data_IF_471850062111
#
_entry.id   IF_471850062111
#
_cell.length_a   1.000
_cell.length_b   1.000
_cell.length_c   1.000
_cell.angle_alpha   90.00
_cell.angle_beta   90.00
_cell.angle_gamma   90.00
#
_symmetry.space_group_name_H-M   'P 1'
#
loop_
_entity.id
_entity.type
_entity.pdbx_description
1 polymer ?
#
# COMPACT_ATOMS: atom_id res chain seq x y z
N UNK A 1 24.75 6.94 -14.45
CA UNK A 1 24.81 6.86 -12.97
C UNK A 1 23.38 6.67 -12.38
N UNK A 2 22.22 6.93 -12.94
CA UNK A 2 21.36 6.88 -12.22
C UNK A 2 20.96 5.80 -12.67
N UNK A 3 20.94 5.08 -14.00
CA UNK A 3 20.55 4.49 -14.48
C UNK A 3 21.60 2.67 -13.84
N UNK A 4 22.47 3.13 -14.25
CA UNK A 4 23.40 1.99 -13.72
C UNK A 4 23.01 1.57 -12.30
N UNK A 5 22.62 2.57 -11.55
CA UNK A 5 22.44 2.21 -9.59
C UNK A 5 20.97 1.01 -9.97
N UNK A 6 19.90 1.35 -11.11
CA UNK A 6 18.82 0.74 -11.25
C UNK A 6 19.31 -0.81 -11.64
N UNK A 7 20.21 -0.95 -12.53
CA UNK A 7 20.62 -2.32 -13.34
C UNK A 7 21.17 -3.03 -11.93
N UNK A 8 22.21 -2.30 -10.78
CA UNK A 8 22.64 -2.87 -9.30
C UNK A 8 21.67 -3.71 -8.61
N UNK A 9 20.36 -2.90 -8.35
CA UNK A 9 19.84 -2.76 -7.47
C UNK A 9 18.83 -4.14 -7.77
N UNK A 10 18.37 -3.70 -9.44
CA UNK A 10 17.37 -5.19 -9.97
C UNK A 10 18.46 -6.20 -10.21
N UNK A 11 19.65 -6.91 -10.36
CA UNK A 11 20.53 -7.68 -10.39
C UNK A 11 20.59 -8.24 -8.72
N UNK A 12 20.44 -7.23 -7.47
CA UNK A 12 20.58 -7.87 -5.88
C UNK A 12 19.15 -8.04 -5.82
N UNK A 13 18.36 -7.62 -6.18
CA UNK A 13 16.80 -7.64 -5.69
C UNK A 13 16.57 -9.73 -6.69
N UNK A 14 16.97 -9.57 -7.80
CA UNK A 14 17.18 -11.34 -7.93
C UNK A 14 17.70 -11.94 -7.77
N UNK A 15 19.09 -11.98 -7.11
CA UNK A 15 19.71 -12.44 -6.21
C UNK A 15 19.45 -13.08 -4.92
N UNK A 16 19.02 -11.42 -3.94
CA UNK A 16 18.27 -11.62 -2.62
C UNK A 16 17.05 -12.48 -2.45
N UNK A 17 15.99 -12.03 -3.18
CA UNK A 17 15.02 -11.91 -3.15
C UNK A 17 14.18 -13.12 -4.20
N UNK A 18 14.64 -13.23 -5.12
CA UNK A 18 13.77 -14.08 -6.45
C UNK A 18 15.19 -15.49 -6.17
N UNK A 19 15.99 -16.00 -6.38
CA UNK A 19 16.48 -16.48 -6.57
C UNK A 19 17.82 -16.83 -5.68
N UNK A 20 18.06 -16.57 -4.15
CA UNK A 20 18.88 -16.84 -3.72
C UNK A 20 19.55 -17.89 -3.39
N UNK A 21 18.74 -18.93 -3.66
CA UNK A 21 19.67 -20.63 -3.85
C UNK A 21 20.58 -20.64 -4.92
N UNK A 22 19.46 -20.56 -6.01
CA UNK A 22 20.71 -20.97 -7.46
C UNK A 22 21.55 -19.90 -7.41
N UNK A 23 21.09 -18.41 -7.42
CA UNK A 23 22.33 -17.92 -6.93
C UNK A 23 23.50 -18.36 -6.66
N UNK A 24 23.27 -18.97 -5.15
CA UNK A 24 24.52 -19.35 -4.62
C UNK A 24 25.03 -20.95 -5.00
N UNK A 25 24.24 -21.54 -6.21
CA UNK A 25 24.75 -22.87 -6.42
C UNK A 25 24.88 -22.37 -8.07
N UNK A 26 25.45 -21.37 -8.44
CA UNK A 26 26.55 -20.74 -9.89
C UNK A 26 25.22 -20.19 -11.00
N UNK A 27 24.01 -20.54 -10.48
CA UNK A 27 23.21 -19.68 -12.00
C UNK A 27 22.98 -18.35 -11.60
N UNK A 28 23.98 -17.91 -12.57
CA UNK A 28 23.93 -16.64 -12.34
C UNK A 28 24.14 -15.97 -14.38
N UNK A 29 24.19 -14.13 -14.01
CA UNK A 29 23.73 -13.75 -15.37
C UNK A 29 25.49 -14.04 -16.32
N UNK A 30 25.13 -13.82 -17.28
CA UNK A 30 26.53 -13.63 -18.31
C UNK A 30 27.50 -12.27 -17.25
N UNK A 31 28.61 -12.60 -17.76
CA UNK A 31 29.80 -11.65 -17.03
C UNK A 31 29.12 -10.11 -17.52
N UNK A 32 28.64 -9.71 -18.86
CA UNK A 32 28.41 -9.08 -19.54
C UNK A 32 27.23 -7.97 -18.85
N UNK A 33 26.34 -9.03 -18.34
CA UNK A 33 25.40 -8.59 -17.70
C UNK A 33 25.38 -7.90 -16.19
N UNK A 34 26.32 -8.55 -15.75
CA UNK A 34 26.83 -8.36 -14.52
C UNK A 34 27.68 -6.90 -14.34
N UNK A 35 28.59 -6.81 -15.33
CA UNK A 35 29.40 -5.52 -15.62
C UNK A 35 28.73 -4.58 -16.30
N UNK A 36 27.54 -5.18 -17.23
CA UNK A 36 26.70 -4.18 -18.01
C UNK A 36 26.41 -2.21 -16.81
N UNK A 37 26.80 -0.82 -17.41
CA UNK A 37 26.38 0.14 -16.91
C UNK A 37 25.45 1.22 -17.88
N UNK A 38 25.40 0.44 -18.96
CA UNK A 38 24.64 1.01 -19.84
C UNK A 38 23.35 -0.03 -20.29
N UNK A 39 22.03 0.31 -19.98
CA UNK A 39 20.83 -0.44 -20.27
C UNK A 39 20.42 -0.26 -21.53
N UNK A 40 21.13 0.65 -22.35
CA UNK A 40 20.71 -0.09 -23.77
C UNK A 40 20.99 -1.28 -24.53
N UNK A 41 22.07 -1.67 -23.74
CA UNK A 41 22.80 -3.04 -24.14
C UNK A 41 21.80 -3.84 -23.43
N UNK A 42 21.17 -3.90 -22.60
CA UNK A 42 20.02 -4.87 -22.13
C UNK A 42 18.98 -5.12 -23.34
N UNK A 43 18.57 -3.92 -23.56
CA UNK A 43 17.56 -3.60 -24.43
C UNK A 43 18.05 -4.55 -25.99
N UNK A 44 18.93 -4.06 -26.36
CA UNK A 44 19.89 -4.61 -27.64
C UNK A 44 20.22 -6.55 -27.21
N UNK A 45 20.35 -6.99 -26.41
CA UNK A 45 20.53 -8.32 -25.86
C UNK A 45 19.17 -9.08 -25.49
N UNK A 46 17.85 -8.05 -24.96
CA UNK A 46 16.80 -8.48 -24.95
C UNK A 46 16.10 -8.83 -26.46
N UNK A 47 16.61 -8.12 -27.67
CA UNK A 47 15.86 -8.65 -28.98
C UNK A 47 16.48 -9.37 -29.59
N UNK A 48 17.70 -10.17 -29.11
CA UNK A 48 18.16 -10.71 -29.90
C UNK A 48 17.88 -12.67 -30.17
N UNK A 49 16.82 -12.58 -31.15
CA UNK A 49 16.04 -14.10 -31.24
C UNK A 49 16.99 -14.75 -31.25
N UNK A 50 18.21 -15.14 -31.66
CA UNK A 50 18.96 -16.39 -31.86
C UNK A 50 18.93 -17.46 -30.97
N UNK A 51 19.05 -18.66 -30.63
CA UNK A 51 19.35 -19.60 -30.10
C UNK A 51 20.53 -19.82 -29.13
N UNK A 52 21.91 -19.25 -30.27
CA UNK A 52 22.62 -19.03 -29.33
C UNK A 52 22.79 -17.92 -28.01
N UNK A 53 21.72 -17.61 -28.24
CA UNK A 53 21.74 -15.81 -27.07
C UNK A 53 20.65 -16.30 -26.27
N UNK A 54 19.74 -17.99 -26.14
CA UNK A 54 18.67 -17.56 -25.44
C UNK A 54 18.95 -17.44 -24.23
N UNK A 55 19.80 -17.97 -23.48
CA UNK A 55 20.35 -16.95 -21.75
C UNK A 55 20.31 -15.97 -21.87
N UNK A 56 21.51 -15.17 -22.55
CA UNK A 56 21.59 -13.81 -22.20
C UNK A 56 20.08 -12.90 -22.66
N UNK A 57 19.45 -13.26 -23.81
CA UNK A 57 18.44 -12.33 -23.42
C UNK A 57 17.30 -12.93 -22.59
N UNK A 58 17.13 -14.04 -21.86
CA UNK A 58 16.45 -14.59 -20.72
C UNK A 58 16.85 -13.60 -19.76
N UNK A 59 18.23 -13.58 -19.23
CA UNK A 59 18.56 -12.67 -18.24
C UNK A 59 18.40 -11.31 -18.27
N UNK A 60 18.57 -10.42 -20.00
CA UNK A 60 18.13 -9.40 -20.05
C UNK A 60 16.91 -8.44 -19.55
N UNK A 61 15.77 -9.59 -20.29
CA UNK A 61 14.85 -9.80 -20.10
C UNK A 61 14.11 -9.40 -18.39
N UNK A 62 14.86 -10.54 -17.34
CA UNK A 62 14.53 -10.82 -16.02
C UNK A 62 15.71 -9.49 -15.79
N UNK A 63 16.34 -8.88 -15.72
CA UNK A 63 16.63 -7.33 -15.21
C UNK A 63 16.35 -6.37 -16.14
N UNK A 64 15.83 -5.83 -17.24
CA UNK A 64 15.03 -4.96 -17.51
C UNK A 64 13.08 -5.16 -16.53
N UNK A 65 12.78 -6.36 -16.71
CA UNK A 65 11.56 -6.28 -15.77
C UNK A 65 11.41 -6.07 -14.21
N UNK A 66 12.37 -6.02 -13.62
CA UNK A 66 12.93 -5.29 -12.26
C UNK A 66 13.18 -4.08 -12.29
N UNK A 67 14.33 -3.43 -13.54
CA UNK A 67 14.82 -2.27 -13.22
C UNK A 67 13.43 -1.19 -14.26
N UNK A 68 12.91 -1.68 -14.52
CA UNK A 68 11.40 -0.84 -15.09
C UNK A 68 10.68 -0.67 -13.91
N UNK A 69 10.43 -1.99 -12.95
CA UNK A 69 9.52 -1.49 -12.08
C UNK A 69 10.18 -0.80 -10.89
N UNK A 70 11.21 -1.00 -11.00
CA UNK A 70 11.97 0.06 -9.82
C UNK A 70 12.10 1.35 -10.28
N UNK A 71 12.37 2.30 -11.59
CA UNK A 71 12.19 3.08 -12.41
C UNK A 71 11.01 3.86 -12.06
N UNK A 72 9.83 2.83 -12.20
CA UNK A 72 8.22 3.07 -11.59
C UNK A 72 7.75 3.79 -10.30
N UNK A 73 8.70 3.10 -9.81
CA UNK A 73 8.45 3.46 -8.11
C UNK A 73 9.31 4.61 -8.17
N UNK A 74 10.63 5.42 -8.61
CA UNK A 74 11.15 6.32 -8.14
C UNK A 74 10.11 7.49 -9.40
N UNK A 75 10.20 7.33 -10.35
CA UNK A 75 8.99 8.21 -10.84
C UNK A 75 7.95 8.34 -10.81
N UNK A 76 7.48 7.78 -9.68
CA UNK A 76 6.09 8.05 -8.73
C UNK A 76 5.76 9.33 -7.71
N UNK A 77 5.19 10.34 -8.30
CA UNK A 77 5.27 11.18 -6.99
C UNK A 77 4.77 10.65 -5.79
N UNK A 78 3.61 9.68 -5.82
CA UNK A 78 3.36 8.97 -4.37
C UNK A 78 4.42 8.63 -3.33
N UNK A 79 5.61 8.24 -4.14
CA UNK A 79 6.60 7.79 -2.97
C UNK A 79 7.69 9.17 -2.77
N UNK A 80 7.61 9.92 -3.42
CA UNK A 80 8.38 11.38 -3.07
C UNK A 80 7.84 11.78 -1.45
N UNK A 81 6.31 11.67 -1.14
CA UNK A 81 5.84 12.53 -0.39
C UNK A 81 4.92 11.74 0.75
N UNK A 82 5.57 9.87 0.86
CA UNK A 82 4.71 8.83 1.71
C UNK A 82 4.21 9.50 3.09
N UNK A 83 6.03 10.37 3.55
CA UNK A 83 5.66 10.73 4.88
C UNK A 83 5.38 11.58 5.70
N UNK A 84 4.78 13.02 4.59
CA UNK A 84 3.84 13.61 5.03
C UNK A 84 2.51 13.48 4.27
N UNK A 85 2.23 12.34 3.64
CA UNK A 85 0.83 11.52 3.68
C UNK A 85 0.46 10.51 4.84
N UNK A 86 1.57 10.05 5.32
CA UNK A 86 1.45 9.06 6.54
C UNK A 86 1.05 10.47 7.47
N UNK A 87 1.54 11.50 7.64
CA UNK A 87 1.43 12.37 8.91
C UNK A 87 -0.26 13.04 8.65
N UNK A 88 -0.63 13.31 8.19
CA UNK A 88 -2.12 14.05 7.77
C UNK A 88 -3.29 13.06 7.60
N UNK A 89 -2.21 12.05 7.36
CA UNK A 89 -3.31 10.81 7.41
C UNK A 89 -3.41 10.35 8.84
N UNK A 90 -2.52 10.12 9.29
CA UNK A 90 -2.65 10.09 11.38
C UNK A 90 -3.04 11.30 11.94
N UNK A 91 -2.88 12.26 11.62
CA UNK A 91 -3.57 13.20 12.29
C UNK A 91 -4.79 13.27 12.36
N UNK A 92 -5.61 12.95 11.40
CA UNK A 92 -7.01 12.38 11.35
C UNK A 92 -7.84 11.38 11.94
N UNK A 93 -6.88 10.57 12.39
CA UNK A 93 -7.44 9.54 13.37
C UNK A 93 -7.10 9.59 14.87
N UNK A 94 -5.72 10.22 15.15
CA UNK A 94 -5.34 10.44 16.28
C UNK A 94 -5.88 11.42 17.13
N UNK A 95 -6.90 12.51 16.57
CA UNK A 95 -7.80 13.61 16.90
C UNK A 95 -9.25 12.76 17.92
N UNK A 96 -9.70 11.47 17.34
CA UNK A 96 -10.62 10.87 17.70
C UNK A 96 -10.24 9.60 18.66
N UNK A 97 -8.75 9.15 18.59
CA UNK A 97 -8.49 8.12 19.64
C UNK A 97 -8.38 8.26 20.84
N UNK A 98 -9.12 7.45 21.70
CA UNK A 98 -9.31 7.82 23.31
C UNK A 98 -8.06 6.40 23.74
N UNK A 99 -7.59 7.09 24.76
CA UNK A 99 -6.53 6.37 25.38
C UNK A 99 -6.25 6.11 26.97
N UNK A 100 -5.96 5.76 27.41
CA UNK A 100 -5.87 5.20 28.79
C UNK A 100 -5.03 5.83 29.23
N UNK A 101 -4.74 5.89 31.16
CA UNK A 101 -3.60 6.77 31.38
C UNK A 101 -2.02 6.10 30.99
N UNK A 102 -2.08 4.99 30.60
CA UNK A 102 -1.07 3.82 30.12
C UNK A 102 -0.76 4.18 28.86
N UNK A 103 -1.22 5.33 27.76
CA UNK A 103 -1.37 5.62 26.39
C UNK A 103 -2.01 4.76 25.40
N UNK A 104 -2.20 3.76 25.91
CA UNK A 104 -3.12 2.67 25.17
C UNK A 104 -4.50 3.08 24.72
N UNK A 105 -4.81 2.56 23.35
CA UNK A 105 -6.02 3.35 22.34
C UNK A 105 -6.33 2.28 23.25
N UNK A 106 -8.09 2.62 23.68
CA UNK A 106 -9.31 1.65 24.24
C UNK A 106 -10.04 1.71 23.48
N UNK A 107 -10.50 3.06 22.54
CA UNK A 107 -11.66 3.74 21.76
C UNK A 107 -11.32 4.54 20.77
N UNK A 108 -12.65 4.77 19.82
CA UNK A 108 -12.47 5.49 18.60
C UNK A 108 -13.97 6.27 18.61
N UNK A 109 -13.84 7.50 18.29
CA UNK A 109 -15.08 8.38 18.54
C UNK A 109 -14.82 9.97 18.78
N UNK A 110 -16.10 10.62 19.03
CA UNK A 110 -16.08 12.31 19.28
C UNK A 110 -17.36 11.94 20.51
N UNK A 111 -17.25 12.84 21.12
CA UNK A 111 -18.62 13.08 22.44
C UNK A 111 -19.49 11.80 22.96
N UNK A 112 -20.30 11.46 22.82
CA UNK A 112 -21.20 10.79 23.69
C UNK A 112 -21.16 9.58 22.99
N UNK A 113 -21.07 9.13 21.47
CA UNK A 113 -20.36 7.55 21.13
C UNK A 113 -19.09 7.72 20.24
N UNK A 114 -18.51 6.97 21.82
CA UNK A 114 -17.07 6.23 21.52
C UNK A 114 -17.61 4.51 21.06
N UNK A 115 -16.53 3.75 20.20
CA UNK A 115 -16.36 2.33 19.86
C UNK A 115 -15.47 2.02 20.58
N UNK A 116 -15.20 0.72 21.38
CA UNK A 116 -14.05 0.09 21.99
C UNK A 116 -13.49 -0.50 21.18
N UNK A 117 -12.19 -0.31 20.95
CA UNK A 117 -11.31 -0.84 20.42
C UNK A 117 -10.18 -2.03 21.30
N UNK A 118 -10.59 -3.17 21.14
CA UNK A 118 -9.30 -3.84 21.51
C UNK A 118 -8.08 -3.35 21.01
N UNK A 119 -7.61 -2.96 20.01
CA UNK A 119 -6.86 -3.06 19.43
C UNK A 119 -6.37 -1.64 18.32
N UNK A 120 -5.19 -0.81 18.15
CA UNK A 120 -5.49 0.55 17.56
C UNK A 120 -3.70 0.08 16.81
N UNK A 121 -3.31 -0.32 15.67
CA UNK A 121 -2.14 0.20 14.88
C UNK A 121 -2.11 0.15 14.02
N UNK A 122 -1.10 1.41 13.43
CA UNK A 122 -0.71 1.54 12.14
C UNK A 122 0.95 0.10 11.37
N UNK A 123 0.14 0.13 10.06
CA UNK A 123 0.29 -1.05 9.84
C UNK A 123 2.20 -1.03 9.43
N UNK A 124 3.05 -1.31 9.55
CA UNK A 124 4.39 -1.14 9.49
C UNK A 124 4.78 -0.63 7.92
N UNK A 125 5.40 0.26 7.68
CA UNK A 125 6.05 0.38 6.61
C UNK A 125 6.77 -0.43 5.65
N UNK A 126 6.36 -0.38 4.74
CA UNK A 126 6.30 -1.63 3.61
C UNK A 126 7.80 -1.17 3.20
N UNK A 127 8.54 -2.58 3.04
CA UNK A 127 10.02 -2.43 3.02
C UNK A 127 9.69 -1.79 1.23
N UNK A 128 10.76 -1.19 0.48
CA UNK A 128 11.35 -1.44 -1.03
C UNK A 128 11.35 -2.71 -1.45
N UNK A 129 11.69 -3.56 -0.65
CA UNK A 129 11.47 -4.83 -1.56
C UNK A 129 10.29 -5.88 -1.39
N UNK A 130 9.28 -5.32 -0.88
CA UNK A 130 7.85 -5.44 -0.39
C UNK A 130 7.26 -5.16 -1.56
N UNK A 131 7.25 -3.91 -1.80
CA UNK A 131 6.60 -3.14 -2.67
C UNK A 131 6.98 -3.49 -3.85
N UNK A 132 8.23 -3.50 -4.64
CA UNK A 132 8.60 -4.24 -5.73
C UNK A 132 8.01 -5.32 -5.93
N UNK A 133 8.00 -6.77 -4.99
CA UNK A 133 7.71 -7.94 -4.96
C UNK A 133 6.54 -7.48 -5.56
N UNK A 134 5.43 -6.81 -4.77
CA UNK A 134 3.91 -6.21 -5.04
C UNK A 134 3.85 -6.18 -6.35
N UNK A 135 4.58 -4.96 -7.17
CA UNK A 135 4.52 -4.66 -8.28
C UNK A 135 4.73 -5.82 -9.41
N UNK A 136 5.69 -6.58 -9.22
CA UNK A 136 6.43 -7.51 -10.23
C UNK A 136 5.48 -9.18 -10.46
N UNK A 137 4.77 -9.23 -8.89
CA UNK A 137 3.74 -10.30 -9.14
C UNK A 137 2.44 -9.97 -9.83
N UNK A 138 2.33 -8.19 -10.22
CA UNK A 138 0.84 -8.53 -10.76
C UNK A 138 1.24 -7.71 -12.12
N UNK A 139 0.37 -8.48 -13.10
CA UNK A 139 0.39 -8.28 -14.92
C UNK A 139 0.71 -6.72 -15.19
N UNK A 140 -0.09 -6.00 -14.48
CA UNK A 140 -0.18 -4.43 -14.68
C UNK A 140 0.94 -3.82 -14.49
N UNK A 141 1.88 -4.20 -13.63
CA UNK A 141 3.18 -3.37 -12.88
C UNK A 141 2.74 -1.94 -12.48
N UNK A 142 1.82 -1.38 -12.14
CA UNK A 142 1.37 0.01 -11.99
C UNK A 142 2.01 0.46 -10.61
N UNK A 143 2.42 1.26 -10.35
CA UNK A 143 3.07 1.75 -9.11
C UNK A 143 1.80 2.61 -8.44
N UNK A 144 1.39 3.03 -9.04
CA UNK A 144 -0.62 3.81 -8.86
C UNK A 144 -1.49 2.72 -8.00
N UNK A 145 -0.98 1.46 -8.10
CA UNK A 145 -2.09 0.61 -7.92
C UNK A 145 -1.51 -0.05 -6.59
N UNK A 146 -0.96 0.55 -6.11
CA UNK A 146 -0.46 0.11 -4.57
C UNK A 146 -0.81 1.24 -3.76
N UNK A 147 -1.74 0.61 -2.88
CA UNK A 147 -3.08 1.73 -1.86
C UNK A 147 -2.73 1.43 -0.49
N UNK A 148 -2.08 0.58 0.21
CA UNK A 148 -1.40 -0.02 1.46
C UNK A 148 -0.50 0.40 1.88
N UNK A 149 0.19 1.60 1.41
CA UNK A 149 1.55 2.08 1.82
C UNK A 149 1.50 2.87 3.11
N UNK A 150 -0.10 3.15 3.46
CA UNK A 150 -0.20 3.71 4.77
C UNK A 150 -2.39 3.18 5.09
N UNK A 151 -1.60 2.11 6.01
CA UNK A 151 -2.76 1.52 6.20
C UNK A 151 -2.83 1.07 7.89
N UNK A 152 -4.07 1.34 8.35
CA UNK A 152 -4.64 0.78 9.73
C UNK A 152 -5.18 0.25 9.85
N UNK A 153 -4.81 -0.63 11.07
CA UNK A 153 -5.67 -2.16 11.89
C UNK A 153 -6.81 -1.09 12.82
N UNK A 154 -8.01 -1.94 12.91
CA UNK A 154 -8.94 -1.54 14.47
C UNK A 154 -9.49 -2.60 14.48
N UNK A 155 -9.25 -3.13 15.67
CA UNK A 155 -10.31 -4.04 16.08
C UNK A 155 -11.29 -3.56 17.24
N UNK A 156 -12.45 -4.63 16.50
CA UNK A 156 -13.45 -3.92 17.69
C UNK A 156 -14.04 -5.61 18.78
N UNK A 157 -14.55 -5.01 19.46
CA UNK A 157 -15.20 -5.48 20.57
C UNK A 157 -15.76 -7.26 19.75
N UNK A 158 -16.93 -6.88 18.77
CA UNK A 158 -17.92 -7.11 18.75
C UNK A 158 -17.77 -7.21 17.14
N UNK A 159 -18.39 -7.75 16.25
CA UNK A 159 -18.84 -7.27 14.99
C UNK A 159 -19.96 -5.79 14.51
N UNK A 160 -20.82 -5.79 15.70
CA UNK A 160 -21.93 -5.08 15.27
C UNK A 160 -20.91 -3.55 15.51
N UNK A 161 -19.84 -3.85 16.48
CA UNK A 161 -18.92 -2.44 16.92
C UNK A 161 -18.25 -2.00 15.64
N UNK A 162 -18.18 -3.27 14.77
CA UNK A 162 -17.06 -2.40 13.56
C UNK A 162 -18.42 -2.18 12.53
N UNK A 163 -19.65 -2.23 12.44
CA UNK A 163 -20.68 -1.50 11.74
C UNK A 163 -20.46 -0.07 12.30
N UNK A 164 -20.95 -0.04 13.74
CA UNK A 164 -20.49 1.42 14.21
C UNK A 164 -19.06 2.36 14.07
N UNK A 165 -18.04 1.48 13.77
CA UNK A 165 -17.35 1.83 13.74
C UNK A 165 -16.85 2.86 12.17
N UNK A 166 -17.45 1.99 11.40
CA UNK A 166 -17.84 2.34 9.58
C UNK A 166 -18.25 3.35 9.63
N UNK A 167 -19.63 3.27 10.40
CA UNK A 167 -20.37 5.01 10.94
C UNK A 167 -19.78 6.12 11.09
N UNK A 168 -19.07 5.83 12.18
CA UNK A 168 -17.85 6.99 12.71
C UNK A 168 -16.93 7.23 11.92
N UNK A 169 -16.12 6.86 11.56
CA UNK A 169 -15.25 6.87 10.00
C UNK A 169 -15.86 7.64 8.74
N UNK A 170 -17.19 7.30 8.65
CA UNK A 170 -18.14 8.35 7.97
C UNK A 170 -18.59 9.59 8.38
N UNK A 171 -19.02 9.62 9.29
CA UNK A 171 -19.36 10.90 10.29
C UNK A 171 -18.49 11.63 10.41
N UNK A 172 -17.15 11.30 10.91
CA UNK A 172 -15.94 12.38 11.37
C UNK A 172 -15.46 12.62 9.99
N UNK A 173 -16.23 12.10 8.56
CA UNK A 173 -15.28 12.65 7.45
C UNK A 173 -13.78 11.85 6.98
N UNK A 174 -13.73 10.45 8.22
CA UNK A 174 -11.78 9.60 7.60
C UNK A 174 -12.41 9.45 6.64
N UNK A 175 -12.92 8.49 6.35
CA UNK A 175 -13.84 7.80 4.90
C UNK A 175 -15.15 8.64 4.47
N UNK A 176 -14.98 9.01 2.87
CA UNK A 176 -16.01 9.61 2.46
C UNK A 176 -16.12 9.31 1.29
N UNK A 177 -17.90 8.61 0.54
CA UNK A 177 -18.03 7.45 -0.60
C UNK A 177 -17.32 8.41 -1.42
N UNK A 178 -17.27 9.66 -2.24
CA UNK A 178 -16.83 10.03 -3.22
C UNK A 178 -15.14 9.74 -3.41
N UNK A 179 -14.95 9.36 -1.97
CA UNK A 179 -13.03 9.06 -1.90
C UNK A 179 -12.88 7.79 -1.56
N UNK A 180 -13.80 6.82 -0.96
CA UNK A 180 -13.72 5.38 -1.37
C UNK A 180 -13.23 4.79 -2.56
N UNK A 181 -12.64 4.09 -2.37
CA UNK A 181 -12.28 2.73 -4.13
C UNK A 181 -13.16 1.53 -4.06
N UNK A 182 -14.22 1.65 -4.56
CA UNK A 182 -15.45 0.13 -4.44
C UNK A 182 -14.82 -0.68 -4.72
N UNK A 183 -14.03 -0.66 -6.20
CA UNK A 183 -13.41 -2.11 -6.45
C UNK A 183 -12.22 -2.58 -5.14
N UNK A 184 -12.18 -2.05 -4.13
CA UNK A 184 -10.78 -2.20 -3.46
C UNK A 184 -11.36 -2.00 -1.74
N UNK A 185 -12.77 -2.17 -1.77
CA UNK A 185 -13.69 -2.63 -1.03
C UNK A 185 -14.23 -3.72 -0.41
N UNK A 186 -13.88 -5.01 0.54
CA UNK A 186 -14.20 -6.25 0.56
C UNK A 186 -14.90 -6.35 2.05
N UNK A 187 -15.43 -7.19 2.43
CA UNK A 187 -16.11 -7.43 3.40
C UNK A 187 -16.38 -8.97 3.32
N UNK A 188 -15.23 -9.66 4.46
CA UNK A 188 -15.70 -10.73 4.94
C UNK A 188 -16.03 -11.17 6.41
N UNK A 189 -16.42 -10.40 7.41
CA UNK A 189 -16.32 -10.35 8.50
C UNK A 189 -17.97 -10.12 8.66
N UNK A 190 -18.73 -10.04 8.11
CA UNK A 190 -20.05 -9.89 8.37
C UNK A 190 -21.41 -9.87 7.18
N UNK A 191 -21.95 -11.00 7.21
CA UNK A 191 -23.16 -10.96 6.16
C UNK A 191 -24.25 -9.92 6.59
N UNK A 192 -23.67 -8.63 5.37
CA UNK A 192 -24.47 -7.29 5.57
C UNK A 192 -26.07 -7.45 5.53
N UNK A 193 -26.53 -7.65 4.48
CA UNK A 193 -28.16 -8.17 3.97
C UNK A 193 -28.68 -8.98 5.21
N UNK A 194 -28.41 -10.25 5.52
CA UNK A 194 -28.95 -10.73 6.90
C UNK A 194 -29.01 -9.97 8.02
N UNK A 195 -28.02 -9.00 8.28
CA UNK A 195 -27.65 -8.56 8.97
C UNK A 195 -28.77 -7.10 9.18
N UNK A 196 -29.02 -6.45 8.48
CA UNK A 196 -29.89 -5.48 8.10
C UNK A 196 -31.57 -6.09 8.54
N UNK A 197 -31.58 -6.90 7.44
CA UNK A 197 -32.94 -7.69 7.40
C UNK A 197 -33.32 -8.40 9.03
N UNK A 198 -32.78 -8.84 9.79
CA UNK A 198 -32.89 -9.39 11.29
C UNK A 198 -33.01 -8.16 12.20
N UNK A 199 -32.32 -7.29 11.94
CA UNK A 199 -32.12 -5.59 12.47
C UNK A 199 -33.27 -5.47 12.57
N UNK A 200 -34.03 -4.61 11.14
CA UNK A 200 -35.12 -4.43 11.95
C UNK A 200 -36.43 -5.00 12.23
N UNK A 201 -36.48 -6.19 12.38
CA UNK A 201 -37.76 -6.95 12.93
C UNK A 201 -36.92 -6.88 14.62
N UNK A 202 -35.84 -6.70 15.03
CA UNK A 202 -35.07 -7.11 16.60
C UNK A 202 -35.46 -5.01 16.80
N UNK A 203 -35.24 -4.43 16.02
CA UNK A 203 -35.62 -2.74 16.55
C UNK A 203 -37.36 -2.81 16.53
N UNK A 204 -37.92 -3.22 15.94
CA UNK A 204 -39.58 -3.17 15.89
C UNK A 204 -39.86 -3.68 17.15
N UNK A 205 -39.14 -5.17 17.70
CA UNK A 205 -39.55 -5.65 18.90
C UNK A 205 -39.03 -4.73 20.22
N UNK A 206 -37.91 -4.43 19.62
CA UNK A 206 -37.94 -3.24 21.06
C UNK A 206 -38.38 -1.49 21.08
N UNK A 207 -38.74 -1.21 20.24
CA UNK A 207 -39.85 -0.02 20.06
C UNK A 207 -41.26 -0.47 20.66
N UNK A 208 -41.51 -1.96 20.33
CA UNK A 208 -42.94 -2.51 21.38
C UNK A 208 -42.51 -3.15 22.63
N UNK A 209 -41.79 -2.90 23.21
CA UNK A 209 -41.42 -3.09 24.18
C UNK A 209 -41.32 -4.83 24.88
N UNK A 210 -40.80 -5.69 23.92
CA UNK A 210 -40.77 -7.02 23.64
C UNK A 210 -39.90 -7.65 23.91
N UNK A 211 -38.94 -6.89 24.43
CA UNK A 211 -37.24 -7.11 24.33
C UNK A 211 -36.85 -5.91 25.38
N UNK A 212 -36.27 -5.54 26.22
CA UNK A 212 -35.23 -4.93 26.97
C UNK A 212 -33.93 -4.57 25.74
N UNK A 213 -33.56 -3.27 26.46
CA UNK A 213 -32.25 -3.08 26.14
C UNK A 213 -30.86 -3.61 26.05
N UNK A 214 -30.72 -5.01 27.17
CA UNK A 214 -30.12 -6.01 27.38
C UNK A 214 -30.25 -7.18 26.71
N UNK A 215 -31.81 -7.50 26.47
CA UNK A 215 -31.71 -8.75 25.64
C UNK A 215 -31.49 -8.18 23.90
N UNK A 216 -31.78 -6.73 23.54
CA UNK A 216 -31.31 -6.20 22.18
C UNK A 216 -29.81 -6.28 22.18
N UNK A 217 -29.24 -6.24 22.91
CA UNK A 217 -27.49 -6.26 22.75
C UNK A 217 -27.08 -7.36 22.41
N UNK A 218 -27.70 -8.31 23.29
CA UNK A 218 -27.63 -10.01 23.03
C UNK A 218 -27.93 -10.70 22.17
N UNK A 219 -29.05 -10.39 21.68
CA UNK A 219 -29.38 -10.83 19.68
C UNK A 219 -28.81 -10.22 19.09
N UNK A 220 -28.65 -8.91 19.02
CA UNK A 220 -27.65 -8.01 17.97
C UNK A 220 -26.62 -8.96 17.80
N UNK A 221 -25.58 -9.30 18.89
CA UNK A 221 -24.66 -9.62 19.07
C UNK A 221 -24.41 -11.07 18.05
N UNK A 222 -25.60 -11.72 18.29
CA UNK A 222 -25.96 -13.27 17.54
C UNK A 222 -26.72 -13.01 15.85
N UNK A 223 -26.75 -11.30 15.75
CA UNK A 223 -27.26 -11.40 13.93
C UNK A 223 -26.31 -11.40 13.01
N UNK A 224 -24.46 -10.48 13.67
CA UNK A 224 -23.46 -10.83 13.39
C UNK A 224 -22.82 -12.28 12.96
N UNK A 225 -23.11 -12.40 12.12
CA UNK A 225 -22.33 -13.74 11.48
C UNK A 225 -21.76 -13.32 10.47
N UNK A 226 -20.68 -13.79 9.76
CA UNK A 226 -19.82 -13.69 8.59
C UNK A 226 -20.07 -14.52 7.81
N UNK A 227 -20.27 -14.08 6.27
CA UNK A 227 -20.74 -14.44 5.05
C UNK A 227 -20.40 -15.71 5.10
N UNK A 228 -20.91 -16.47 3.98
CA UNK A 228 -20.56 -18.14 3.51
C UNK A 228 -19.52 -17.63 2.81
N UNK A 229 -18.24 -18.54 2.77
CA UNK A 229 -17.04 -18.68 2.37
C UNK A 229 -17.56 -18.19 0.74
N UNK A 230 -16.94 -17.05 0.23
CA UNK A 230 -17.02 -17.50 -1.28
C UNK A 230 -15.31 -17.91 -2.15
N UNK A 231 -15.71 -18.84 -2.72
CA UNK A 231 -14.85 -19.44 -3.31
C UNK A 231 -14.16 -18.28 -4.37
N UNK A 232 -13.47 -17.43 -4.15
CA UNK A 232 -12.66 -17.08 -6.12
C UNK A 232 -12.26 -15.93 -6.09
N UNK A 233 -11.82 -14.65 -5.07
CA UNK A 233 -11.38 -13.72 -5.33
C UNK A 233 -10.11 -13.34 -4.73
N UNK A 234 -9.57 -13.78 -4.07
CA UNK A 234 -7.62 -14.26 -4.14
C UNK A 234 -7.57 -14.96 -3.59
N UNK A 235 -6.75 -15.95 -4.69
CA UNK A 235 -5.84 -17.17 -4.46
C UNK A 235 -4.75 -17.00 -3.53
N UNK A 236 -4.54 -16.10 -2.86
CA UNK A 236 -3.57 -16.26 -1.97
C UNK A 236 -4.12 -15.74 -0.24
N UNK A 237 -4.64 -15.62 -0.30
CA UNK A 237 -5.94 -15.24 1.28
C UNK A 237 -6.37 -16.49 1.72
N UNK A 238 -6.46 -16.71 3.28
CA UNK A 238 -6.75 -17.84 3.69
C UNK A 238 -8.37 -18.08 3.68
N UNK A 239 -9.28 -19.09 3.17
CA UNK A 239 -10.53 -19.44 3.38
C UNK A 239 -11.27 -18.53 4.65
N UNK A 240 -10.40 -18.65 5.87
CA UNK A 240 -10.74 -18.72 7.44
C UNK A 240 -10.78 -17.18 7.36
N UNK A 241 -10.11 -16.20 6.43
CA UNK A 241 -9.71 -15.19 6.43
C UNK A 241 -10.72 -13.81 6.71
N UNK A 242 -11.19 -13.41 7.92
CA UNK A 242 -12.17 -12.56 8.22
C UNK A 242 -12.09 -10.78 8.95
N UNK A 243 -12.28 -10.01 7.63
CA UNK A 243 -12.00 -8.61 7.52
C UNK A 243 -13.05 -8.01 7.11
N UNK A 244 -12.99 -6.75 7.67
CA UNK A 244 -13.35 -5.38 6.34
C UNK A 244 -12.39 -4.39 6.37
N UNK A 245 -12.07 -4.54 4.67
CA UNK A 245 -11.27 -3.67 4.12
C UNK A 245 -11.71 -2.43 3.11
N UNK A 246 -11.66 -1.27 3.53
CA UNK A 246 -12.07 0.01 2.91
C UNK A 246 -10.56 0.33 2.32
N UNK A 247 -10.76 0.94 1.25
CA UNK A 247 -9.64 1.88 0.79
C UNK A 247 -10.20 3.28 -0.05
N UNK A 248 -9.81 3.95 1.05
CA UNK A 248 -9.91 5.61 1.16
C UNK A 248 -8.46 6.19 -0.18
N UNK A 249 -8.77 7.87 -0.50
CA UNK A 249 -7.94 8.46 -0.62
C UNK A 249 -8.52 9.89 0.07
N UNK A 250 -7.40 10.65 0.36
CA UNK A 250 -6.92 11.96 0.57
C UNK A 250 -6.41 12.43 -0.13
N UNK A 251 -6.64 13.91 -0.26
CA UNK A 251 -5.57 14.86 -0.60
C UNK A 251 -4.73 15.56 0.29
N UNK A 252 -3.78 14.94 -0.60
CA UNK A 252 -2.35 15.33 0.75
C UNK A 252 -1.88 16.82 -0.01
N UNK A 253 -1.17 17.69 0.81
CA UNK A 253 -0.79 18.75 0.79
C UNK A 253 0.94 18.77 0.99
N UNK A 254 1.73 19.20 0.53
CA UNK A 254 3.10 19.12 0.73
C UNK A 254 4.19 19.75 -0.35
N UNK A 255 5.05 20.34 0.11
CA UNK A 255 6.23 20.82 -0.41
C UNK A 255 6.62 20.36 -1.67
N UNK A 256 6.89 21.17 -2.25
CA UNK A 256 7.24 20.97 -4.18
C UNK A 256 8.34 20.67 -3.95
N UNK A 257 9.47 19.63 -3.98
CA UNK A 257 10.64 18.97 -4.08
C UNK A 257 10.96 19.85 -5.38
N UNK A 258 10.84 20.38 -6.20
CA UNK A 258 11.85 21.42 -7.14
C UNK A 258 11.70 22.75 -5.95
N UNK A 259 11.24 23.14 -5.09
CA UNK A 259 11.70 24.21 -4.55
C UNK A 259 12.75 24.12 -3.31
N UNK A 260 12.53 22.62 -2.84
CA UNK A 260 13.98 22.66 -2.01
C UNK A 260 15.17 22.69 -2.67
N UNK A 261 15.35 21.68 -4.11
CA UNK A 261 16.19 22.08 -4.84
C UNK A 261 16.64 23.82 -5.88
N UNK A 262 15.60 24.22 -5.33
CA UNK A 262 15.51 26.42 -5.80
C UNK A 262 16.51 26.85 -4.44
N UNK A 263 15.60 26.37 -3.61
CA UNK A 263 16.63 26.89 -2.26
C UNK A 263 17.97 26.80 -1.84
N UNK A 264 17.87 24.81 -2.49
CA UNK A 264 19.64 25.07 -2.30
C UNK A 264 20.70 25.27 -3.20
N UNK A 265 20.03 25.64 -4.11
CA UNK A 265 20.83 26.32 -5.28
C UNK A 265 20.92 28.20 -5.02
N UNK A 266 19.44 28.52 -4.35
CA UNK A 266 20.18 29.41 -3.65
C UNK A 266 20.81 30.11 -2.53
N UNK A 267 21.16 28.56 -1.85
CA UNK A 267 21.96 28.55 -0.62
C UNK A 267 23.38 28.96 -1.28
N UNK A 268 23.79 27.67 -2.37
CA UNK A 268 24.81 27.62 -2.75
C UNK A 268 25.20 28.50 -3.91
N UNK A 269 24.42 29.52 -4.10
CA UNK A 269 24.74 30.39 -5.17
C UNK A 269 24.98 32.03 -4.16
N UNK A 270 24.70 32.37 -2.96
CA UNK A 270 25.15 33.02 -2.17
C UNK A 270 26.19 33.02 -1.63
N UNK A 271 27.19 31.48 -1.41
CA UNK A 271 28.41 31.45 -1.54
C UNK A 271 29.28 31.70 -2.57
N UNK A 272 28.54 31.69 -4.24
CA UNK A 272 29.38 31.78 -5.02
C UNK A 272 29.45 33.18 -5.93
N UNK A 273 30.17 34.38 -5.10
CA UNK A 273 29.98 35.69 -5.63
C UNK A 273 29.87 35.65 -6.92
N UNK A 274 28.52 36.25 -7.81
CA UNK A 274 28.84 37.25 -8.74
C UNK A 274 27.14 37.74 -9.66
N UNK A 275 26.65 38.42 -9.70
CA UNK A 275 25.58 38.87 -10.38
C UNK A 275 24.73 38.05 -11.45
N UNK A 276 25.36 37.37 -12.44
CA UNK A 276 25.04 36.39 -13.18
C UNK A 276 24.41 35.56 -12.43
N UNK A 277 24.51 34.63 -11.63
CA UNK A 277 24.47 33.61 -10.60
C UNK A 277 23.02 33.81 -10.08
N UNK A 278 22.82 35.04 -9.61
CA UNK A 278 21.62 35.61 -9.50
C UNK A 278 20.59 35.79 -10.36
N UNK A 279 20.81 36.45 -11.43
CA UNK A 279 20.13 36.50 -12.92
C UNK A 279 19.65 35.17 -13.61
N UNK A 280 20.46 33.98 -13.46
CA UNK A 280 20.13 32.68 -14.34
C UNK A 280 19.20 31.88 -13.26
N UNK A 281 19.41 32.07 -11.80
CA UNK A 281 18.89 31.69 -11.08
C UNK A 281 17.23 32.49 -11.02
N UNK A 282 17.02 33.73 -10.87
CA UNK A 282 15.81 34.63 -11.04
C UNK A 282 14.94 33.96 -11.97
N UNK A 283 15.68 33.70 -13.27
CA UNK A 283 14.97 33.17 -14.21
C UNK A 283 14.54 31.69 -14.71
N UNK A 284 15.30 30.62 -13.97
CA UNK A 284 15.11 29.48 -13.48
C UNK A 284 13.59 29.58 -12.29
N UNK A 285 13.53 30.02 -11.12
CA UNK A 285 12.67 30.30 -10.41
C UNK A 285 11.66 30.55 -10.83
N UNK A 286 11.32 31.60 -11.84
CA UNK A 286 10.75 31.93 -12.82
C UNK A 286 9.71 31.18 -13.58
N UNK A 287 10.76 30.27 -13.97
CA UNK A 287 10.38 29.00 -15.18
C UNK A 287 10.07 28.07 -14.56
N UNK A 288 10.36 27.41 -13.21
CA UNK A 288 10.06 26.52 -12.38
C UNK A 288 8.09 26.99 -11.72
N UNK A 289 8.06 28.11 -10.99
CA UNK A 289 6.91 28.68 -10.83
C UNK A 289 5.82 28.83 -12.20
N UNK A 290 6.42 29.18 -13.34
CA UNK A 290 5.35 29.38 -14.71
C UNK A 290 5.50 28.19 -15.12
N UNK A 291 5.94 27.36 -15.47
CA UNK A 291 5.93 25.78 -15.53
C UNK A 291 4.61 25.05 -15.57
N UNK A 292 4.31 25.07 -13.69
CA UNK A 292 3.59 24.58 -12.93
C UNK A 292 1.86 25.38 -12.43
N UNK A 293 2.16 26.60 -13.12
CA UNK A 293 0.51 27.85 -12.90
C UNK A 293 1.20 27.62 -10.64
N UNK A 294 2.26 27.64 -9.91
CA UNK A 294 2.51 27.75 -9.30
C UNK A 294 3.10 29.07 -8.48
N UNK A 295 2.04 29.50 -7.12
CA UNK A 295 2.48 30.38 -6.62
C UNK A 295 2.97 30.51 -5.25
N UNK A 296 2.90 29.10 -4.53
CA UNK A 296 3.24 28.99 -3.16
C UNK A 296 3.94 27.94 -3.06
N UNK A 297 4.82 27.67 -2.46
CA UNK A 297 6.01 26.34 -1.96
C UNK A 297 5.28 25.06 -1.91
N UNK A 298 4.09 25.14 -0.91
CA UNK A 298 3.08 24.57 -0.50
C UNK A 298 2.34 23.69 -1.63
N UNK A 299 2.15 24.21 -3.12
CA UNK A 299 0.78 23.65 -3.89
C UNK A 299 0.89 22.27 -4.51
N UNK A 300 1.81 21.43 -3.80
CA UNK A 300 1.59 20.55 -4.64
C UNK A 300 0.87 19.41 -3.34
N UNK A 301 -0.78 19.57 -4.62
CA UNK A 301 -1.36 18.48 -4.14
C UNK A 301 -1.98 17.26 -4.87
N UNK A 302 -1.83 16.11 -3.95
CA UNK A 302 -2.35 14.90 -4.32
C UNK A 302 -3.10 13.76 -3.93
N UNK A 303 -4.10 12.98 -4.44
CA UNK A 303 -4.31 12.39 -3.68
C UNK A 303 -4.20 10.87 -3.48
N UNK A 304 -3.44 10.77 -2.45
CA UNK A 304 -3.04 10.00 -1.20
C UNK A 304 -3.72 8.56 -0.92
N UNK A 305 -3.92 7.09 -1.58
CA UNK A 305 -4.66 5.85 -1.06
C UNK A 305 -4.09 6.20 0.11
N UNK A 306 -4.78 5.30 1.30
CA UNK A 306 -4.78 4.30 2.81
C UNK A 306 -5.74 3.83 2.87
N UNK A 307 -5.60 2.55 3.35
CA UNK A 307 -6.15 1.47 3.72
C UNK A 307 -6.46 1.57 5.28
N UNK A 308 -8.18 0.92 5.76
CA UNK A 308 -8.41 0.81 6.63
C UNK A 308 -8.71 -0.86 6.71
N UNK A 309 -8.41 -1.17 7.77
CA UNK A 309 -8.71 -2.85 8.38
C UNK A 309 -9.45 -3.08 9.54
N UNK A 310 -10.84 -3.60 9.40
CA UNK A 310 -11.35 -3.76 10.76
C UNK A 310 -11.84 -5.19 10.79
N UNK A 311 -11.85 -5.31 12.01
CA UNK A 311 -11.68 -6.71 12.30
C UNK A 311 -12.04 -6.41 13.91
N UNK A 312 -13.23 -8.10 14.53
CA UNK A 312 -13.25 -8.39 15.71
C UNK A 312 -12.26 -9.01 16.42
N UNK A 313 -12.44 -8.82 17.79
CA UNK A 313 -11.33 -9.59 18.56
C UNK A 313 -11.51 -10.94 18.10
N UNK A 314 -12.40 -11.99 17.78
CA UNK A 314 -12.18 -13.15 17.64
C UNK A 314 -11.58 -13.61 16.58
N UNK A 315 -11.88 -12.81 15.26
CA UNK A 315 -11.42 -12.66 14.53
C UNK A 315 -10.03 -11.96 13.95
N UNK A 316 -9.49 -11.26 14.66
CA UNK A 316 -8.20 -10.77 15.06
C UNK A 316 -7.51 -11.57 15.44
N UNK A 317 -7.86 -12.60 16.88
CA UNK A 317 -6.87 -13.79 17.37
C UNK A 317 -7.27 -14.89 16.15
N UNK A 318 -8.12 -15.22 15.63
CA UNK A 318 -7.74 -16.48 14.50
C UNK A 318 -7.25 -16.25 13.56
N UNK A 319 -7.34 -14.90 12.87
CA UNK A 319 -6.25 -14.24 11.47
C UNK A 319 -4.79 -14.08 11.85
N UNK A 320 -4.69 -13.74 13.44
CA UNK A 320 -3.30 -13.86 13.95
C UNK A 320 -2.60 -15.10 14.05
N UNK A 321 -3.15 -16.46 15.10
CA UNK A 321 -2.90 -17.45 15.10
C UNK A 321 -2.81 -18.31 13.88
N UNK A 322 -3.46 -18.07 12.31
CA UNK A 322 -3.37 -18.34 11.39
C UNK A 322 -2.29 -17.63 10.83
N UNK A 323 -1.27 -16.87 11.23
CA UNK A 323 -0.20 -16.59 10.49
C UNK A 323 0.75 -17.08 9.40
N UNK A 324 0.64 -18.34 9.80
CA UNK A 324 0.96 -19.34 8.88
C UNK A 324 0.56 -19.53 7.34
N UNK A 325 0.00 -18.51 7.27
CA UNK A 325 -0.80 -18.35 6.06
C UNK A 325 -0.35 -16.93 5.15
N UNK A 326 -0.23 -15.82 6.47
CA UNK A 326 0.82 -14.51 5.78
C UNK A 326 1.89 -15.02 5.29
N UNK A 327 2.75 -15.93 5.70
CA UNK A 327 4.05 -16.64 5.29
C UNK A 327 3.54 -17.39 4.02
N UNK A 328 2.53 -18.06 3.72
CA UNK A 328 2.11 -18.62 3.07
C UNK A 328 2.13 -17.56 1.63
N UNK A 329 1.31 -16.55 2.02
CA UNK A 329 0.69 -15.25 1.18
C UNK A 329 2.13 -14.73 0.36
N UNK A 330 3.25 -14.05 1.02
CA UNK A 330 4.39 -13.66 0.90
C UNK A 330 4.86 -14.72 -0.33
N UNK A 331 4.91 -16.40 -0.14
CA UNK A 331 5.52 -17.05 -0.82
C UNK A 331 4.72 -17.15 -2.20
N UNK A 332 3.69 -17.23 -1.42
CA UNK A 332 2.71 -17.04 -3.67
C UNK A 332 3.05 -15.83 -4.10
N UNK A 333 3.13 -15.08 -3.51
CA UNK A 333 3.76 -13.30 -4.59
C UNK A 333 5.02 -13.80 -4.65
N UNK A 334 5.97 -14.45 -4.29
CA UNK A 334 7.21 -14.76 -4.25
C UNK A 334 7.61 -15.73 -5.74
N UNK A 335 6.52 -16.75 -5.71
CA UNK A 335 6.56 -18.13 -6.77
C UNK A 335 5.85 -17.55 -8.18
N UNK A 336 4.74 -16.13 -7.86
CA UNK A 336 4.30 -15.62 -9.04
C UNK A 336 5.06 -14.49 -9.16
N UNK A 337 5.87 -13.62 -8.81
CA UNK A 337 7.21 -12.48 -9.27
C UNK A 337 7.73 -13.69 -10.29
N UNK A 338 8.39 -14.73 -9.46
CA UNK A 338 9.76 -15.43 -10.00
C UNK A 338 9.47 -16.09 -10.96
N UNK A 339 8.06 -16.85 -11.45
CA UNK A 339 7.70 -17.34 -12.48
C UNK A 339 7.71 -16.26 -13.57
N UNK A 340 7.49 -15.08 -13.37
CA UNK A 340 7.23 -13.63 -14.21
C UNK A 340 8.60 -13.50 -14.61
N UNK A 341 8.99 -13.53 -14.02
CA UNK A 341 10.50 -12.84 -13.95
C UNK A 341 11.80 -13.75 -14.47
N UNK A 342 11.85 -14.50 -13.81
CA UNK A 342 12.78 -15.83 -14.53
C UNK A 342 12.74 -16.80 -14.86
N UNK A 343 10.93 -17.19 -15.22
CA UNK A 343 10.82 -18.48 -16.49
C UNK A 343 11.96 -18.92 -17.29
N UNK A 344 12.24 -17.96 -17.91
CA UNK A 344 12.71 -18.28 -19.21
C UNK A 344 14.23 -19.05 -18.61
N UNK A 345 14.72 -18.01 -17.39
CA UNK A 345 16.04 -17.80 -16.98
C UNK A 345 16.37 -19.27 -16.35
N UNK A 346 15.04 -20.07 -15.57
CA UNK A 346 14.86 -21.13 -14.95
C UNK A 346 14.63 -22.76 -15.28
N UNK A 347 14.07 -22.23 -16.61
CA UNK A 347 13.99 -23.15 -17.44
C UNK A 347 13.88 -22.97 -19.10
N UNK A 348 15.38 -22.70 -19.05
CA UNK A 348 15.59 -22.42 -20.83
C UNK A 348 14.98 -23.35 -21.66
N UNK A 349 14.22 -24.57 -21.70
CA UNK A 349 14.18 -25.79 -22.60
C UNK A 349 12.52 -25.18 -22.87
N UNK A 350 11.80 -24.93 -22.24
CA UNK A 350 10.89 -23.84 -22.61
C UNK A 350 10.77 -22.72 -23.67
#
# INVERSE_FOLDING_TARGET
RLMHSVIVESLAFIERELMPREWRNGLRPPEEIMACDDPRWLLVWAAQHEEAHRLRRAWSCAVLRVAHSIAHIEGSYRYVNVDAAREQIKSRFEEYLQRNPAGTVTGFGHGDLIVPLVKFDWKAAKSRQSILLKLLHKRANVAETIYDLVGVRMVTMNQADSLLLIRMLTELGIMSYPNCIPARARNSLLDVDRFRAELDNLRGLLLSDKVSPDQFQKRMAALAIPPPAEEGDNPHSAATYRSIQLTGRQLIRGMNPAFAWLRRFEEASRTLGRTQASKALKELTAAIKGWHGMDREMDMCAFFPFEIQIMDQTSYTQNSQGAAAHGRYKSSQLRAARRRVLGEVLNPQK
#
